data_IF_901205702574
#
_entry.id   IF_901205702574
#
_cell.length_a   1.000
_cell.length_b   1.000
_cell.length_c   1.000
_cell.angle_alpha   90.00
_cell.angle_beta   90.00
_cell.angle_gamma   90.00
#
_symmetry.space_group_name_H-M   'P 1'
#
loop_
_entity.id
_entity.type
_entity.pdbx_description
1 polymer ?
#
# COMPACT_ATOMS: atom_id res chain seq x y z
N UNK A 1 -9.97 -41.99 1.22
CA UNK A 1 -9.72 -40.60 1.86
C UNK A 1 -9.94 -39.91 2.98
N UNK A 2 -9.58 -39.87 3.93
CA UNK A 2 -9.86 -39.10 5.56
C UNK A 2 -10.17 -37.57 5.20
N UNK A 3 -11.20 -36.94 5.49
CA UNK A 3 -11.47 -35.47 5.17
C UNK A 3 -10.60 -35.33 6.36
N UNK A 4 -9.67 -33.94 6.39
CA UNK A 4 -9.07 -33.33 7.14
C UNK A 4 -10.17 -32.78 8.36
N UNK A 5 -9.97 -32.87 9.46
CA UNK A 5 -10.79 -32.21 10.54
C UNK A 5 -10.72 -30.81 10.38
N UNK A 6 -11.60 -29.96 11.61
CA UNK A 6 -11.78 -28.63 11.45
C UNK A 6 -12.09 -27.58 10.33
N UNK A 7 -12.80 -27.83 9.62
CA UNK A 7 -13.29 -26.51 8.80
C UNK A 7 -14.79 -26.12 10.49
N UNK A 8 -14.72 -25.90 11.33
CA UNK A 8 -15.42 -25.41 12.24
C UNK A 8 -14.96 -24.45 13.09
N UNK A 9 -15.03 -23.27 12.63
CA UNK A 9 -14.95 -21.97 14.04
C UNK A 9 -14.07 -20.86 13.42
N UNK A 10 -13.64 -20.93 12.29
CA UNK A 10 -12.58 -19.31 12.00
C UNK A 10 -13.34 -19.20 10.78
N UNK A 11 -14.57 -18.25 10.75
CA UNK A 11 -14.61 -17.19 9.21
C UNK A 11 -13.42 -16.92 8.59
N UNK A 12 -13.31 -17.12 7.56
CA UNK A 12 -12.42 -16.00 6.37
C UNK A 12 -12.72 -15.00 6.64
N UNK A 13 -12.01 -14.21 5.83
CA UNK A 13 -11.82 -12.74 6.63
C UNK A 13 -13.17 -11.95 5.77
N UNK A 14 -13.62 -12.72 4.21
CA UNK A 14 -14.61 -12.08 3.85
C UNK A 14 -16.01 -11.97 5.01
N UNK A 15 -16.25 -13.51 5.48
CA UNK A 15 -17.20 -13.89 6.49
C UNK A 15 -17.36 -12.94 7.86
N UNK A 16 -15.68 -12.94 8.17
CA UNK A 16 -15.50 -12.16 9.54
C UNK A 16 -15.84 -10.53 9.01
N UNK A 17 -15.42 -10.09 7.70
CA UNK A 17 -15.99 -8.82 7.82
C UNK A 17 -17.73 -8.63 7.79
N UNK A 18 -18.01 -9.39 6.49
CA UNK A 18 -19.56 -9.51 6.83
C UNK A 18 -20.52 -10.02 7.94
N UNK A 19 -19.86 -10.69 9.08
CA UNK A 19 -20.46 -10.71 10.47
C UNK A 19 -20.20 -9.00 11.19
N UNK A 20 -18.71 -8.76 10.97
CA UNK A 20 -18.51 -6.97 12.01
C UNK A 20 -19.38 -6.07 11.19
N UNK A 21 -20.11 -5.94 10.20
CA UNK A 21 -21.45 -5.41 9.83
C UNK A 21 -22.64 -5.17 10.83
N UNK A 22 -22.81 -6.55 11.70
CA UNK A 22 -23.32 -6.66 12.75
C UNK A 22 -23.26 -5.54 13.82
N UNK A 23 -21.96 -5.69 14.59
CA UNK A 23 -21.53 -4.85 15.46
C UNK A 23 -21.42 -3.28 15.01
N UNK A 24 -22.50 -2.27 15.48
CA UNK A 24 -22.32 -0.78 15.86
C UNK A 24 -21.38 -0.16 15.78
N UNK A 25 -20.92 -0.55 16.69
CA UNK A 25 -19.43 -0.02 17.55
C UNK A 25 -18.25 0.61 16.77
N UNK A 26 -18.30 -0.96 16.03
CA UNK A 26 -16.70 -0.76 15.09
C UNK A 26 -16.77 -0.15 13.68
N UNK A 27 -16.36 0.90 13.88
CA UNK A 27 -15.98 2.23 12.70
C UNK A 27 -15.61 1.43 11.12
N UNK A 28 -16.24 1.84 10.36
CA UNK A 28 -15.58 1.74 9.11
C UNK A 28 -15.09 2.97 8.43
N UNK A 29 -13.88 2.86 8.24
CA UNK A 29 -13.06 3.84 7.17
C UNK A 29 -12.81 3.55 6.34
N UNK A 30 -13.45 4.40 5.36
CA UNK A 30 -13.49 4.10 3.74
C UNK A 30 -12.22 4.60 3.06
N UNK A 31 -11.23 3.97 2.39
CA UNK A 31 -10.13 4.47 1.67
C UNK A 31 -10.23 5.17 0.20
N UNK A 32 -10.68 4.67 -0.48
CA UNK A 32 -11.11 5.43 -1.36
C UNK A 32 -12.86 4.76 -2.08
N UNK A 33 -13.52 5.27 -2.75
CA UNK A 33 -14.66 4.74 -3.41
C UNK A 33 -14.84 4.93 -4.71
N UNK A 34 -14.83 4.42 -6.05
CA UNK A 34 -14.84 4.41 -7.53
C UNK A 34 -16.37 4.21 -8.14
N UNK A 35 -17.22 5.26 -8.99
CA UNK A 35 -17.93 4.71 -8.95
C UNK A 35 -18.46 3.32 -10.24
N UNK A 36 -16.55 3.63 -11.31
CA UNK A 36 -17.21 2.68 -12.18
C UNK A 36 -16.54 1.68 -12.39
N UNK A 37 -16.62 0.67 -11.86
CA UNK A 37 -15.53 -0.30 -12.16
C UNK A 37 -16.16 -1.62 -12.63
N UNK A 38 -15.58 -2.18 -13.27
CA UNK A 38 -15.95 -3.22 -14.49
C UNK A 38 -14.76 -4.23 -13.81
N UNK A 39 -15.52 -5.83 -13.98
CA UNK A 39 -15.44 -6.95 -13.67
C UNK A 39 -14.97 -8.13 -14.49
N UNK A 40 -14.85 -8.63 -14.87
CA UNK A 40 -14.11 -9.99 -16.02
C UNK A 40 -13.74 -11.17 -15.57
N UNK A 41 -14.13 -12.00 -16.24
CA UNK A 41 -13.92 -13.75 -16.47
C UNK A 41 -12.81 -13.76 -16.46
N UNK A 42 -11.90 -14.24 -15.96
CA UNK A 42 -10.06 -14.57 -16.39
C UNK A 42 -9.94 -15.59 -17.29
N UNK A 43 -9.62 -15.99 -18.11
CA UNK A 43 -8.74 -16.85 -19.00
C UNK A 43 -8.52 -17.91 -17.67
N UNK A 44 -7.79 -19.10 -18.15
CA UNK A 44 -6.85 -20.26 -17.78
C UNK A 44 -5.78 -19.31 -17.14
N UNK A 45 -5.18 -19.62 -16.08
CA UNK A 45 -3.85 -18.74 -15.48
C UNK A 45 -2.91 -19.16 -16.26
N UNK A 46 -2.13 -18.16 -16.86
CA UNK A 46 -1.29 -18.11 -18.27
C UNK A 46 0.19 -18.70 -17.40
N UNK A 47 0.95 -19.74 -17.86
CA UNK A 47 2.10 -20.37 -17.38
C UNK A 47 3.53 -19.66 -17.20
N UNK A 48 3.49 -18.94 -17.75
CA UNK A 48 4.57 -17.77 -17.69
C UNK A 48 3.66 -16.37 -18.26
N UNK A 49 4.59 -15.48 -17.51
CA UNK A 49 4.54 -14.19 -18.14
C UNK A 49 3.27 -13.54 -17.28
N UNK A 50 2.75 -13.25 -16.66
CA UNK A 50 1.86 -12.53 -15.74
C UNK A 50 0.38 -12.37 -16.21
N UNK A 51 -0.39 -11.63 -15.40
CA UNK A 51 -1.77 -11.30 -15.93
C UNK A 51 -1.44 -10.17 -17.12
N UNK A 52 -2.58 -10.59 -18.19
CA UNK A 52 -2.61 -9.05 -19.15
C UNK A 52 -4.26 -9.15 -19.51
N UNK A 53 -4.52 -7.73 -19.20
CA UNK A 53 -5.92 -7.17 -19.56
C UNK A 53 -6.45 -7.28 -20.76
N UNK A 54 -5.73 -7.34 -22.15
CA UNK A 54 -6.19 -7.49 -23.61
C UNK A 54 -6.24 -8.91 -23.62
N UNK A 55 -5.93 -9.32 -22.77
CA UNK A 55 -6.49 -11.17 -23.08
C UNK A 55 -7.92 -11.36 -22.31
N UNK A 56 -8.62 -10.27 -21.94
CA UNK A 56 -10.00 -10.31 -21.01
C UNK A 56 -11.51 -10.22 -22.34
N UNK A 57 -11.82 -10.95 -22.13
CA UNK A 57 -13.07 -10.56 -23.85
C UNK A 57 -14.36 -10.89 -23.00
N UNK A 58 -14.63 -11.04 -21.17
CA UNK A 58 -15.79 -11.11 -20.72
C UNK A 58 -16.10 -10.28 -19.52
N UNK A 59 -17.06 -9.46 -19.78
CA UNK A 59 -17.70 -8.65 -18.91
C UNK A 59 -18.63 -9.59 -18.04
N UNK A 60 -18.82 -9.41 -16.59
CA UNK A 60 -19.46 -10.20 -15.71
C UNK A 60 -20.30 -9.32 -14.72
N UNK A 61 -19.67 -7.93 -14.55
CA UNK A 61 -20.44 -6.79 -13.52
C UNK A 61 -19.84 -5.31 -13.90
N UNK A 62 -20.37 -4.16 -14.04
CA UNK A 62 -20.05 -3.29 -13.75
C UNK A 62 -20.73 -2.76 -11.84
N UNK A 63 -20.01 -1.80 -11.59
CA UNK A 63 -20.73 -1.00 -10.59
C UNK A 63 -19.68 -0.57 -9.53
N UNK A 64 -20.05 -0.15 -8.21
CA UNK A 64 -18.99 0.63 -7.60
C UNK A 64 -18.16 -0.04 -6.60
N UNK A 65 -16.69 0.27 -7.15
CA UNK A 65 -15.98 -0.20 -5.87
C UNK A 65 -15.47 0.31 -4.92
N UNK A 66 -15.44 -0.09 -3.68
CA UNK A 66 -14.92 0.76 -2.61
C UNK A 66 -13.92 0.12 -1.71
N UNK A 67 -13.07 0.73 -1.95
CA UNK A 67 -11.55 -0.26 -0.49
C UNK A 67 -11.90 0.69 1.00
N UNK A 68 -12.22 -0.01 1.65
CA UNK A 68 -12.80 -0.29 3.21
C UNK A 68 -11.78 -1.03 4.39
N UNK A 69 -11.97 -0.65 5.73
CA UNK A 69 -11.27 -0.71 6.69
C UNK A 69 -12.33 -0.73 8.05
N UNK A 70 -12.06 -1.92 8.45
CA UNK A 70 -13.63 -2.13 9.94
C UNK A 70 -12.49 -3.00 10.65
N UNK A 71 -11.90 -2.54 11.59
CA UNK A 71 -11.18 -2.91 12.78
C UNK A 71 -9.83 -3.64 12.02
N UNK A 72 -9.39 -4.66 12.11
CA UNK A 72 -7.98 -4.95 11.45
C UNK A 72 -8.15 -5.73 10.08
N UNK A 73 -9.40 -5.56 9.72
CA UNK A 73 -10.18 -6.14 8.18
C UNK A 73 -9.76 -5.04 6.97
N UNK A 74 -8.67 -5.18 6.00
CA UNK A 74 -8.85 -4.49 5.21
C UNK A 74 -9.81 -5.14 3.48
N UNK A 75 -11.05 -4.74 2.77
CA UNK A 75 -11.30 -5.41 2.28
C UNK A 75 -11.79 -4.49 1.27
N UNK A 76 -11.59 -4.95 -0.41
CA UNK A 76 -12.57 -4.54 -1.42
C UNK A 76 -13.69 -5.19 -1.44
N UNK A 77 -14.42 -3.95 -1.36
CA UNK A 77 -16.45 -4.36 -1.88
C UNK A 77 -16.47 -4.02 -3.18
N UNK A 78 -17.28 -4.45 -3.80
CA UNK A 78 -17.92 -4.47 -4.92
C UNK A 78 -19.45 -4.49 -4.78
N UNK A 79 -19.82 -3.21 -5.46
CA UNK A 79 -21.49 -2.42 -5.02
C UNK A 79 -22.04 -2.77 -5.80
N UNK A 80 -23.35 -3.41 -6.27
CA UNK A 80 -24.35 -3.38 -7.21
C UNK A 80 -24.64 -1.70 -7.25
N UNK A 81 -24.35 -1.07 -8.24
CA UNK A 81 -24.86 0.72 -8.51
C UNK A 81 -26.21 0.87 -8.23
N UNK A 82 -27.27 0.15 -8.78
CA UNK A 82 -28.53 -0.10 -8.49
C UNK A 82 -29.15 0.31 -6.98
N UNK A 83 -28.63 -0.50 -6.00
CA UNK A 83 -29.36 -1.01 -4.73
C UNK A 83 -28.14 -0.49 -3.40
N UNK A 84 -26.75 -0.34 -4.13
CA UNK A 84 -25.71 -0.44 -3.33
C UNK A 84 -25.28 -1.70 -2.49
N UNK A 85 -25.78 -3.25 -2.94
CA UNK A 85 -26.10 -4.60 -2.42
C UNK A 85 -24.45 -5.01 -2.40
N UNK A 86 -23.93 -5.59 -1.41
CA UNK A 86 -22.47 -6.38 -1.78
C UNK A 86 -23.03 -7.64 -2.62
N UNK A 87 -22.06 -7.40 -3.32
CA UNK A 87 -22.10 -8.43 -4.96
C UNK A 87 -20.84 -9.16 -4.91
N UNK A 88 -19.54 -8.31 -3.76
CA UNK A 88 -18.56 -9.19 -3.41
C UNK A 88 -17.81 -8.82 -2.72
N UNK A 89 -16.76 -9.72 -1.51
CA UNK A 89 -15.99 -9.26 -0.79
C UNK A 89 -14.22 -9.88 -1.16
N UNK A 90 -13.46 -8.64 -1.19
CA UNK A 90 -12.22 -9.21 -1.67
C UNK A 90 -11.33 -8.94 -0.64
N UNK A 91 -10.78 -9.77 0.38
CA UNK A 91 -9.82 -9.69 1.05
C UNK A 91 -8.53 -8.87 0.67
N UNK A 92 -8.13 -7.89 1.53
CA UNK A 92 -6.73 -7.45 0.80
C UNK A 92 -6.02 -7.87 1.93
N UNK A 93 -4.82 -8.95 0.90
CA UNK A 93 -3.77 -10.19 1.34
C UNK A 93 -2.82 -10.07 0.84
N UNK A 94 -1.83 -10.87 1.03
CA UNK A 94 -0.82 -10.81 -0.19
C UNK A 94 -0.63 -11.68 -0.80
N UNK A 95 -0.77 -10.96 -2.51
CA UNK A 95 -1.28 -11.89 -3.55
C UNK A 95 -2.21 -12.00 -3.59
N UNK A 96 -3.16 -10.90 -2.95
CA UNK A 96 -4.82 -10.84 -3.22
C UNK A 96 -5.36 -9.92 -4.35
N UNK A 97 -4.39 -9.06 -4.72
CA UNK A 97 -4.37 -8.02 -5.53
C UNK A 97 -3.13 -8.19 -6.61
N UNK A 98 -3.12 -8.31 -7.54
CA UNK A 98 -2.33 -8.91 -8.88
C UNK A 98 -2.40 -7.50 -9.81
N UNK A 99 -1.44 -6.59 -10.60
CA UNK A 99 -1.43 -5.42 -11.39
C UNK A 99 -1.30 -6.38 -12.89
N UNK A 100 -1.55 -5.76 -14.14
CA UNK A 100 -1.67 -6.18 -15.67
C UNK A 100 0.14 -5.74 -15.67
N UNK A 101 0.36 -6.77 -16.77
CA UNK A 101 1.35 -6.79 -17.42
C UNK A 101 1.49 -5.27 -18.51
N UNK A 102 0.35 -5.52 -19.06
CA UNK A 102 0.43 -4.52 -20.48
C UNK A 102 -0.42 -3.10 -20.12
N UNK A 103 -0.92 -2.90 -18.68
CA UNK A 103 -1.86 -1.93 -18.65
C UNK A 103 -2.09 -1.22 -17.22
N UNK A 104 -1.72 -0.27 -17.04
CA UNK A 104 -2.07 0.53 -15.51
C UNK A 104 -3.44 0.42 -15.08
N UNK A 105 -4.49 -0.16 -15.98
CA UNK A 105 -5.92 0.05 -15.30
C UNK A 105 -6.16 -1.01 -15.08
N UNK A 106 -5.48 -2.48 -14.98
CA UNK A 106 -6.11 -3.76 -15.21
C UNK A 106 -5.44 -4.05 -13.94
N UNK A 107 -6.29 -5.21 -13.09
CA UNK A 107 -5.86 -5.97 -11.78
C UNK A 107 -6.60 -6.72 -11.66
N UNK A 108 -6.29 -8.19 -11.02
CA UNK A 108 -6.77 -9.52 -11.04
C UNK A 108 -6.95 -9.15 -9.15
N UNK A 109 -8.01 -9.65 -8.72
CA UNK A 109 -8.52 -9.41 -7.67
C UNK A 109 -8.93 -11.44 -7.22
N UNK A 110 -8.43 -11.71 -6.00
CA UNK A 110 -8.90 -13.00 -5.13
C UNK A 110 -10.53 -12.61 -4.49
N UNK A 111 -11.35 -13.37 -5.05
CA UNK A 111 -12.51 -12.93 -4.36
C UNK A 111 -12.61 -14.36 -3.65
N UNK A 112 -13.21 -14.47 -2.31
CA UNK A 112 -13.02 -15.64 -1.12
C UNK A 112 -14.99 -15.62 -1.31
N UNK A 113 -14.93 -16.64 -1.41
CA UNK A 113 -16.75 -16.79 -0.66
C UNK A 113 -17.02 -17.28 0.26
N UNK A 114 -17.82 -17.26 1.06
CA UNK A 114 -17.86 -17.87 2.33
C UNK A 114 -17.45 -19.44 2.49
N UNK A 115 -17.70 -20.37 2.09
CA UNK A 115 -17.09 -21.51 2.00
C UNK A 115 -15.80 -21.93 1.19
N UNK A 116 -15.31 -20.42 2.14
CA UNK A 116 -13.59 -21.15 2.04
C UNK A 116 -12.52 -20.83 0.40
N UNK A 117 -13.73 -21.20 0.01
CA UNK A 117 -13.06 -21.08 -2.39
C UNK A 117 -12.89 -19.88 -2.44
N UNK A 118 -11.68 -19.46 -2.72
CA UNK A 118 -11.51 -18.50 -3.49
C UNK A 118 -11.26 -18.67 -5.50
N UNK A 119 -11.63 -17.62 -5.87
CA UNK A 119 -11.41 -17.34 -7.16
C UNK A 119 -10.53 -15.86 -7.55
N UNK A 120 -10.32 -16.00 -8.75
CA UNK A 120 -9.77 -14.72 -9.32
C UNK A 120 -10.38 -14.07 -10.43
N UNK A 121 -10.03 -13.11 -10.50
CA UNK A 121 -12.08 -12.14 -11.42
C UNK A 121 -10.64 -10.87 -11.42
N UNK A 122 -10.56 -10.74 -13.06
CA UNK A 122 -10.37 -9.56 -13.90
C UNK A 122 -11.06 -8.12 -13.20
N UNK A 123 -10.27 -7.02 -13.28
CA UNK A 123 -10.63 -5.86 -12.87
C UNK A 123 -9.99 -5.00 -13.53
N UNK A 124 -11.04 -3.99 -14.25
CA UNK A 124 -10.55 -2.53 -15.26
C UNK A 124 -11.00 -1.63 -14.61
N UNK A 125 -10.68 -0.31 -14.66
CA UNK A 125 -11.41 0.94 -14.79
C UNK A 125 -11.07 1.96 -16.06
N UNK A 126 -11.87 2.82 -16.54
CA UNK A 126 -12.25 3.40 -16.92
C UNK A 126 -11.01 4.40 -17.09
N UNK A 127 -10.87 5.46 -15.76
CA UNK A 127 -9.98 6.45 -15.92
C UNK A 127 -8.08 5.76 -15.50
N UNK A 128 -7.05 6.21 -15.79
CA UNK A 128 -6.08 6.05 -15.30
C UNK A 128 -5.75 6.54 -13.55
N UNK A 129 -6.73 7.64 -13.59
CA UNK A 129 -6.76 8.36 -12.41
C UNK A 129 -7.59 7.60 -11.09
N UNK A 130 -8.81 6.83 -11.57
CA UNK A 130 -9.25 5.50 -10.46
C UNK A 130 -8.23 4.22 -10.48
N UNK A 131 -7.54 4.30 -11.26
CA UNK A 131 -6.71 3.37 -11.02
C UNK A 131 -5.59 3.71 -10.57
N UNK A 132 -5.11 4.49 -9.89
CA UNK A 132 -4.01 5.60 -9.67
C UNK A 132 -4.21 5.07 -7.79
N UNK A 133 -5.29 5.65 -8.11
CA UNK A 133 -6.52 6.16 -6.24
C UNK A 133 -6.63 4.55 -5.72
N UNK A 134 -6.94 3.90 -6.29
CA UNK A 134 -7.15 2.39 -5.95
C UNK A 134 -5.81 1.82 -5.29
N UNK A 135 -4.81 2.09 -6.64
CA UNK A 135 -3.25 1.36 -6.08
C UNK A 135 -2.91 1.69 -5.10
N UNK A 136 -3.08 3.12 -4.62
CA UNK A 136 -2.64 4.28 -3.26
C UNK A 136 -3.14 4.05 -2.31
N UNK A 137 -4.56 3.81 -2.39
CA UNK A 137 -5.39 3.56 -1.25
C UNK A 137 -4.92 2.24 -0.23
N UNK A 138 -4.63 1.15 -1.26
CA UNK A 138 -4.02 -0.37 -0.73
C UNK A 138 -2.72 -0.36 -0.55
N UNK A 139 -2.08 0.75 -1.13
CA UNK A 139 -0.47 0.70 -0.35
C UNK A 139 -0.30 1.53 0.89
N UNK A 140 -1.22 2.79 1.15
CA UNK A 140 -1.75 3.28 1.95
C UNK A 140 -2.06 2.25 3.14
N UNK A 141 -3.08 1.60 2.93
CA UNK A 141 -3.42 0.83 3.39
C UNK A 141 -2.63 -0.10 4.43
N UNK A 142 -1.88 -1.03 3.37
CA UNK A 142 -0.49 -1.93 3.82
C UNK A 142 0.28 -1.12 5.00
N UNK A 143 0.63 -0.07 4.36
CA UNK A 143 1.63 0.92 5.29
C UNK A 143 1.53 1.06 6.58
N UNK A 144 0.11 1.35 6.77
CA UNK A 144 -0.53 2.18 8.07
C UNK A 144 -0.23 0.65 8.67
N UNK A 145 -0.84 -0.37 8.71
CA UNK A 145 -0.91 -1.72 8.98
C UNK A 145 0.74 -1.96 9.38
N UNK A 146 1.67 -1.73 8.36
CA UNK A 146 3.05 -2.20 8.74
C UNK A 146 3.65 -1.18 9.94
N UNK A 147 3.32 -0.16 9.85
CA UNK A 147 3.11 0.59 11.11
C UNK A 147 3.10 0.37 12.31
N UNK A 148 1.41 0.47 12.89
CA UNK A 148 0.94 0.15 13.35
C UNK A 148 1.16 -1.23 14.47
N UNK A 149 1.84 -2.46 13.30
CA UNK A 149 2.43 -3.95 14.19
C UNK A 149 4.08 -3.82 14.39
N UNK A 150 4.34 -2.33 13.83
CA UNK A 150 5.73 -2.33 14.17
C UNK A 150 5.51 -1.63 15.66
N UNK A 151 4.94 -0.56 15.65
CA UNK A 151 5.08 0.23 17.20
C UNK A 151 4.56 -0.91 18.13
N UNK A 152 3.46 -2.08 17.80
CA UNK A 152 3.25 -3.00 18.99
C UNK A 152 4.43 -3.75 19.32
N UNK A 153 5.04 -3.87 18.52
CA UNK A 153 5.93 -4.85 18.91
C UNK A 153 7.43 -3.56 19.65
N UNK A 154 7.44 -2.32 19.17
CA UNK A 154 8.77 -1.79 19.96
C UNK A 154 7.78 -1.89 21.55
N UNK A 155 6.27 -1.97 21.67
CA UNK A 155 5.78 -1.45 23.41
C UNK A 155 5.66 -3.06 23.63
N UNK A 156 6.43 -4.30 23.64
CA UNK A 156 6.66 -5.43 24.14
C UNK A 156 8.07 -5.39 23.93
N UNK A 157 8.93 -4.34 24.19
CA UNK A 157 10.55 -4.31 25.09
C UNK A 157 10.18 -4.40 26.69
N UNK A 158 10.85 -5.71 27.03
CA UNK A 158 10.91 -5.89 28.50
C UNK A 158 10.83 -4.49 28.91
N UNK A 159 10.47 -3.77 30.76
CA UNK A 159 10.11 -2.79 31.16
C UNK A 159 11.81 -2.72 32.00
N UNK A 160 12.63 -2.44 30.99
CA UNK A 160 13.87 -1.97 31.21
C UNK A 160 14.30 -1.09 32.54
N UNK A 161 14.34 -1.65 33.42
CA UNK A 161 15.07 -1.35 34.90
C UNK A 161 15.84 -0.42 34.57
N UNK A 162 15.83 0.70 34.14
CA UNK A 162 16.73 2.17 34.56
C UNK A 162 16.69 2.53 36.16
N UNK A 163 16.54 1.42 37.36
CA UNK A 163 16.88 1.81 38.53
C UNK A 163 18.68 1.44 38.40
N UNK A 164 18.94 3.00 38.78
CA UNK A 164 20.45 3.11 39.74
C UNK A 164 20.63 1.88 40.26
N UNK A 165 21.63 0.90 40.49
CA UNK A 165 21.61 0.30 41.85
C UNK A 165 22.51 1.57 42.99
N UNK A 166 22.46 1.05 44.28
CA UNK A 166 22.61 1.99 45.45
C UNK A 166 23.95 2.22 45.18
N UNK A 167 24.86 3.61 44.88
CA UNK A 167 26.01 3.69 44.74
C UNK A 167 26.33 4.10 43.38
N UNK A 168 25.63 3.88 42.15
CA UNK A 168 26.24 4.55 40.93
C UNK A 168 26.33 5.90 40.45
N UNK A 169 26.71 6.35 40.30
CA UNK A 169 26.70 7.67 40.18
C UNK A 169 26.55 8.32 38.75
N UNK A 170 25.47 8.44 37.79
CA UNK A 170 25.18 8.55 36.17
C UNK A 170 26.25 10.18 35.97
N UNK A 171 27.21 10.19 35.07
CA UNK A 171 28.02 11.37 34.78
C UNK A 171 27.57 12.41 33.79
N UNK A 172 26.43 13.34 34.07
CA UNK A 172 25.82 13.89 32.61
C UNK A 172 26.94 14.83 32.24
N UNK A 173 27.17 14.88 31.25
CA UNK A 173 28.29 16.23 30.47
C UNK A 173 27.11 17.16 30.26
N UNK A 174 26.17 18.13 30.69
CA UNK A 174 25.90 18.68 30.29
C UNK A 174 26.55 19.89 29.70
N UNK A 175 26.79 19.97 28.57
CA UNK A 175 26.84 20.65 27.55
C UNK A 175 26.43 22.17 27.36
N UNK A 176 26.83 23.21 27.48
CA UNK A 176 26.04 24.77 27.74
C UNK A 176 25.51 25.42 26.24
N UNK A 177 24.25 24.93 26.35
CA UNK A 177 23.69 25.57 25.37
C UNK A 177 23.80 27.06 24.97
N UNK A 178 24.79 27.33 24.36
CA UNK A 178 24.82 28.81 23.92
C UNK A 178 23.48 29.27 22.60
N UNK A 179 23.26 30.13 23.32
CA UNK A 179 22.03 31.32 22.63
C UNK A 179 22.55 31.75 21.94
N UNK A 180 23.06 31.52 20.57
CA UNK A 180 23.17 32.90 19.72
C UNK A 180 22.08 32.91 18.74
N UNK A 181 21.30 33.90 19.16
CA UNK A 181 20.33 34.47 17.87
C UNK A 181 21.23 35.38 16.69
N UNK A 182 20.22 35.52 15.61
CA UNK A 182 20.62 36.22 14.41
C UNK A 182 21.69 37.68 14.79
N UNK A 183 22.71 37.98 14.46
CA UNK A 183 22.86 39.00 14.13
C UNK A 183 23.31 39.23 12.59
N UNK A 184 22.69 39.77 11.55
CA UNK A 184 22.94 40.13 10.37
C UNK A 184 23.21 41.47 10.08
N UNK A 185 24.67 42.00 9.77
CA UNK A 185 25.30 43.04 8.94
C UNK A 185 26.63 42.91 8.04
N UNK A 186 26.77 43.91 7.32
CA UNK A 186 27.02 43.65 5.78
C UNK A 186 28.46 44.48 5.72
N UNK A 187 29.43 44.06 4.96
CA UNK A 187 30.67 45.07 4.42
C UNK A 187 31.15 45.64 5.53
N UNK A 188 32.39 45.74 4.66
CA UNK A 188 33.89 45.51 3.67
C UNK A 188 34.97 45.03 4.21
N UNK A 189 35.98 45.34 3.63
CA UNK A 189 36.33 44.99 2.33
C UNK A 189 37.92 44.89 1.77
N UNK A 190 38.30 44.07 0.84
CA UNK A 190 39.69 44.22 0.79
C UNK A 190 40.24 42.98 -0.25
N UNK A 191 40.08 43.31 -1.57
CA UNK A 191 41.13 43.08 -2.94
C UNK A 191 41.98 41.62 -2.64
N UNK A 192 41.68 40.50 -3.63
CA UNK A 192 42.31 40.77 -5.13
C UNK A 192 41.59 39.35 -5.62
N UNK A 193 42.02 39.29 -7.24
CA UNK A 193 41.77 38.57 -7.89
C UNK A 193 40.99 37.03 -7.90
N UNK A 194 39.95 36.81 -8.93
CA UNK A 194 39.05 35.29 -9.12
C UNK A 194 39.91 34.20 -9.67
N UNK A 195 39.38 33.34 -9.33
CA UNK A 195 39.67 31.97 -10.08
C UNK A 195 38.03 31.37 -10.63
N UNK A 196 38.13 31.16 -11.77
CA UNK A 196 36.41 30.91 -12.46
C UNK A 196 37.26 29.48 -12.30
N UNK A 197 35.82 28.51 -12.16
CA UNK A 197 35.90 27.41 -12.57
C UNK A 197 36.14 27.02 -13.78
N UNK A 198 36.67 26.00 -14.37
CA UNK A 198 37.22 25.84 -15.70
C UNK A 198 35.88 25.17 -16.60
N UNK A 199 35.45 25.83 -17.63
CA UNK A 199 34.78 24.68 -18.89
C UNK A 199 35.19 23.95 -19.28
N UNK A 200 34.44 22.55 -19.24
CA UNK A 200 34.90 21.04 -20.12
C UNK A 200 34.67 21.59 -21.41
N UNK A 201 35.80 21.42 -22.70
CA UNK A 201 35.82 21.50 -23.62
C UNK A 201 37.12 20.98 -24.45
N UNK A 202 37.00 20.02 -25.60
CA UNK A 202 37.82 20.09 -26.50
C UNK A 202 37.69 18.09 -26.98
N UNK A 203 37.44 18.34 -28.74
CA UNK A 203 37.78 17.77 -29.63
C UNK A 203 39.20 17.38 -29.82
N UNK A 204 39.39 16.58 -30.41
CA UNK A 204 39.39 16.46 -32.27
C UNK A 204 40.82 15.05 -32.16
N UNK A 205 41.05 14.40 -33.67
CA UNK A 205 39.71 14.82 -34.49
C UNK A 205 39.94 13.12 -35.28
N UNK A 206 38.98 12.88 -36.39
CA UNK A 206 38.70 11.42 -37.33
C UNK A 206 40.09 11.28 -38.03
N UNK A 207 40.69 9.90 -37.91
CA UNK A 207 41.18 9.86 -39.23
C UNK A 207 40.68 7.92 -39.86
N UNK A 208 40.77 8.69 -41.30
CA UNK A 208 40.99 7.89 -42.06
C UNK A 208 42.61 8.14 -42.66
N UNK A 209 42.54 6.28 -43.41
CA UNK A 209 43.58 5.55 -44.34
C UNK A 209 42.87 4.36 -44.39
N UNK A 210 43.29 3.67 -46.02
CA UNK A 210 42.61 2.52 -46.81
C UNK A 210 41.95 3.08 -47.84
#
# INVERSE_FOLDING_TARGET
MPKTAEQIGVPNVAAAYLESLKDLEVIERVRCTIPDAHIFKLPPRPTAGGWRGADWDKEVWQGTLKVVERGDLTVILLLDSKNNSIFAVCPVSDGAVDRCVDSSRYFVLKVESADGKHLFVGMAFNERNDAFDFNTALEDARREKEVEQNMAKLDIGEPKDYSIKEGEKIHISVGKTSTNRLSKKKAETGTKSGGFLKPSSKDTPRRTMG
#
